data_IF_802706984493
#
_entry.id   IF_802706984493
#
_cell.length_a   1.000
_cell.length_b   1.000
_cell.length_c   1.000
_cell.angle_alpha   90.00
_cell.angle_beta   90.00
_cell.angle_gamma   90.00
#
_symmetry.space_group_name_H-M   'P 1'
#
loop_
_entity.id
_entity.type
_entity.pdbx_description
1 polymer ?
#
# COMPACT_ATOMS: atom_id res chain seq x y z
N UNK A 1 10.22 -24.96 -14.62
CA UNK A 1 10.40 -23.51 -14.43
C UNK A 1 9.59 -22.66 -15.17
N UNK A 2 8.17 -21.97 -13.93
CA UNK A 2 7.67 -21.80 -14.27
C UNK A 2 7.49 -20.14 -14.48
N UNK A 3 7.53 -19.50 -16.13
CA UNK A 3 7.53 -17.96 -16.36
C UNK A 3 6.39 -17.37 -14.85
N UNK A 4 6.98 -16.20 -14.64
CA UNK A 4 6.57 -15.67 -13.44
C UNK A 4 5.81 -14.68 -14.26
N UNK A 5 4.38 -14.45 -14.71
CA UNK A 5 3.60 -13.60 -15.44
C UNK A 5 3.51 -12.15 -14.53
N UNK A 6 4.30 -11.05 -15.40
CA UNK A 6 4.43 -9.78 -14.71
C UNK A 6 2.97 -8.61 -14.90
N UNK A 7 2.20 -8.71 -13.76
CA UNK A 7 1.10 -7.79 -14.15
C UNK A 7 1.88 -6.15 -14.56
N UNK A 8 1.82 -5.77 -15.27
CA UNK A 8 0.90 -4.58 -16.11
C UNK A 8 1.06 -3.87 -15.05
N UNK A 9 1.56 -2.92 -14.54
CA UNK A 9 1.25 -2.21 -13.58
C UNK A 9 0.08 -0.99 -13.86
N UNK A 10 -0.99 -0.55 -12.61
CA UNK A 10 -1.85 0.90 -13.34
C UNK A 10 -1.10 1.87 -14.15
N UNK A 11 -1.56 2.69 -15.03
CA UNK A 11 -1.13 3.72 -15.80
C UNK A 11 -0.34 4.93 -14.62
N UNK A 12 -0.17 4.75 -14.12
CA UNK A 12 0.54 5.74 -13.19
C UNK A 12 2.01 5.99 -12.91
N UNK A 13 2.64 6.83 -13.07
CA UNK A 13 4.11 7.06 -12.97
C UNK A 13 4.60 6.69 -11.84
N UNK A 14 6.07 5.94 -11.70
CA UNK A 14 6.75 5.38 -10.14
C UNK A 14 6.11 4.15 -10.36
N UNK A 15 4.57 3.70 -10.65
CA UNK A 15 4.23 2.28 -10.25
C UNK A 15 5.37 1.35 -11.22
N UNK A 16 5.76 0.23 -10.51
CA UNK A 16 6.69 -0.89 -11.04
C UNK A 16 5.29 -1.86 -11.56
N UNK A 17 6.12 -2.60 -12.76
CA UNK A 17 5.22 -4.42 -13.32
C UNK A 17 6.03 -4.98 -11.81
N UNK A 18 4.96 -5.71 -11.33
CA UNK A 18 5.02 -6.76 -9.91
C UNK A 18 5.13 -8.08 -10.78
N UNK A 19 5.64 -9.18 -9.79
CA UNK A 19 5.42 -10.47 -10.07
C UNK A 19 4.35 -10.83 -8.90
N UNK A 20 3.72 -12.17 -9.43
CA UNK A 20 2.32 -12.50 -8.97
C UNK A 20 2.69 -12.74 -7.05
N UNK A 21 3.72 -13.43 -7.03
CA UNK A 21 4.00 -13.34 -5.11
C UNK A 21 4.35 -12.16 -4.66
N UNK A 22 4.20 -10.97 -5.43
CA UNK A 22 4.08 -9.46 -4.61
C UNK A 22 3.10 -9.22 -4.85
N UNK A 23 2.18 -9.34 -5.79
CA UNK A 23 0.53 -8.96 -5.68
C UNK A 23 -0.12 -9.64 -4.81
N UNK A 24 0.26 -11.45 -4.39
CA UNK A 24 -0.28 -12.36 -3.37
C UNK A 24 0.02 -11.56 -2.13
N UNK A 25 1.10 -11.26 -1.77
CA UNK A 25 1.86 -10.72 -0.23
C UNK A 25 1.00 -9.89 -0.09
N UNK A 26 0.86 -8.40 -1.03
CA UNK A 26 0.19 -7.12 -0.65
C UNK A 26 -1.68 -7.01 -0.69
N UNK A 27 -1.74 -8.18 -1.29
CA UNK A 27 -3.03 -8.26 -1.23
C UNK A 27 -3.70 -9.14 0.02
N UNK A 28 -2.91 -10.07 0.55
CA UNK A 28 -2.94 -10.43 2.05
C UNK A 28 -2.85 -9.50 3.08
N UNK A 29 -1.81 -8.40 3.02
CA UNK A 29 -1.46 -7.54 3.82
C UNK A 29 -2.97 -6.66 4.30
N UNK A 30 -3.60 -6.16 2.59
CA UNK A 30 -4.78 -5.22 2.60
C UNK A 30 -6.45 -6.21 3.02
N UNK A 31 -5.98 -7.57 3.60
CA UNK A 31 -7.05 -8.40 3.27
C UNK A 31 -6.88 -7.99 5.33
N UNK A 32 -5.51 -8.19 5.76
CA UNK A 32 -6.07 -7.99 7.51
C UNK A 32 -6.05 -6.37 7.49
N UNK A 33 -5.28 -5.78 7.02
CA UNK A 33 -5.45 -4.01 7.37
C UNK A 33 -7.27 -3.95 7.38
N UNK A 34 -7.89 -4.57 6.04
CA UNK A 34 -9.44 -4.32 6.33
C UNK A 34 -9.96 -4.55 7.38
N UNK A 35 -9.58 -5.76 7.89
CA UNK A 35 -10.32 -6.79 8.87
C UNK A 35 -10.27 -5.89 10.33
N UNK A 36 -8.99 -5.75 10.64
CA UNK A 36 -8.43 -4.75 11.82
C UNK A 36 -9.34 -3.47 11.79
N UNK A 37 -9.45 -2.42 10.23
CA UNK A 37 -10.28 -1.61 10.40
C UNK A 37 -11.87 -1.53 10.90
N UNK A 38 -12.45 -2.40 10.26
CA UNK A 38 -13.87 -2.96 10.70
C UNK A 38 -14.00 -3.34 12.04
N UNK A 39 -13.18 -3.76 12.87
CA UNK A 39 -12.77 -3.81 14.31
C UNK A 39 -12.67 -2.67 14.81
N UNK A 40 -11.79 -1.73 14.22
CA UNK A 40 -12.18 -0.39 15.03
C UNK A 40 -13.27 0.63 14.44
N UNK A 41 -13.82 0.41 13.53
CA UNK A 41 -15.39 0.87 13.29
C UNK A 41 -16.24 -0.04 14.44
N UNK A 42 -16.00 -1.05 15.01
CA UNK A 42 -17.16 -1.25 15.76
C UNK A 42 -16.85 -0.90 17.40
N UNK A 43 -16.07 -0.19 17.24
CA UNK A 43 -15.41 0.55 18.98
C UNK A 43 -16.36 1.71 18.75
N UNK A 44 -16.74 2.91 17.40
CA UNK A 44 -17.56 3.67 17.18
C UNK A 44 -18.38 3.95 17.94
N UNK A 45 -18.85 5.25 19.00
CA UNK A 45 -19.84 4.80 19.77
C UNK A 45 -20.54 4.08 21.14
N UNK A 46 -19.09 3.45 20.86
CA UNK A 46 -19.20 2.19 22.71
C UNK A 46 -18.27 3.12 23.85
N UNK A 47 -17.76 4.73 23.89
CA UNK A 47 -18.00 5.21 24.74
C UNK A 47 -16.28 5.48 25.32
N UNK A 48 -15.20 4.70 24.03
CA UNK A 48 -13.92 4.75 24.05
C UNK A 48 -13.40 5.76 23.91
N UNK A 49 -12.41 6.53 24.03
CA UNK A 49 -11.62 7.50 23.54
C UNK A 49 -11.57 7.79 22.17
N UNK A 50 -12.27 8.28 21.24
CA UNK A 50 -12.43 8.94 19.97
C UNK A 50 -11.19 9.59 19.35
N UNK A 51 -10.25 10.11 20.05
CA UNK A 51 -9.56 10.77 19.71
C UNK A 51 -8.22 9.53 19.57
N UNK A 52 -7.75 8.47 20.83
CA UNK A 52 -7.00 6.99 20.42
C UNK A 52 -7.45 6.50 19.64
N UNK A 53 -9.00 6.24 19.29
CA UNK A 53 -9.10 5.57 18.66
C UNK A 53 -8.54 6.04 16.84
N UNK A 54 -8.56 7.92 16.92
CA UNK A 54 -8.60 7.89 15.83
C UNK A 54 -7.03 7.77 14.99
N UNK A 55 -6.30 7.80 16.59
CA UNK A 55 -4.97 8.07 16.52
C UNK A 55 -4.55 6.49 15.93
N UNK A 56 -4.84 5.36 16.85
CA UNK A 56 -4.87 4.59 16.15
C UNK A 56 -4.82 3.70 15.21
N UNK A 57 -6.13 4.04 14.55
CA UNK A 57 -6.63 4.06 13.30
C UNK A 57 -5.21 4.48 12.05
N UNK A 58 -4.73 5.69 12.17
CA UNK A 58 -4.48 5.96 11.18
C UNK A 58 -2.67 5.31 11.33
N UNK A 59 -2.23 5.78 12.46
CA UNK A 59 -1.02 4.19 12.45
C UNK A 59 -0.90 3.36 11.90
N UNK A 60 -2.23 2.46 11.83
CA UNK A 60 -2.24 1.48 11.29
C UNK A 60 -2.46 1.43 10.04
N UNK A 61 -2.96 2.62 9.36
CA UNK A 61 -3.56 2.87 7.81
C UNK A 61 -2.01 3.24 7.36
N UNK A 62 -1.45 3.49 7.78
CA UNK A 62 0.14 4.48 7.85
C UNK A 62 1.01 3.01 7.45
N UNK A 63 1.29 2.10 9.07
CA UNK A 63 1.69 0.79 9.36
C UNK A 63 1.99 -0.08 7.45
N UNK A 64 0.62 0.07 7.37
CA UNK A 64 0.41 -1.24 6.26
C UNK A 64 0.55 -0.46 4.72
N UNK A 65 0.13 0.75 4.64
CA UNK A 65 0.71 1.22 3.79
C UNK A 65 2.73 1.37 3.56
N UNK A 66 2.94 1.96 4.46
CA UNK A 66 4.58 1.45 4.60
C UNK A 66 5.20 0.04 4.23
N UNK A 67 4.47 -1.05 4.68
CA UNK A 67 4.67 -2.67 4.44
C UNK A 67 4.29 -2.57 3.13
N UNK A 68 3.56 -2.55 2.68
CA UNK A 68 2.99 -2.26 1.09
C UNK A 68 4.09 -2.22 -0.13
N UNK A 69 4.78 -0.35 0.37
CA UNK A 69 5.70 0.08 -0.28
C UNK A 69 7.20 -0.56 0.13
N UNK A 70 6.84 -1.42 1.04
CA UNK A 70 8.37 -2.06 1.09
C UNK A 70 8.43 -3.45 0.40
N UNK A 71 7.36 -4.00 -0.19
CA UNK A 71 7.43 -4.95 -1.02
C UNK A 71 7.17 -4.40 -2.84
N UNK A 72 6.32 -3.31 -3.02
CA UNK A 72 6.04 -3.02 -4.61
C UNK A 72 7.61 -2.21 -5.06
N UNK A 73 7.82 -1.47 -3.84
CA UNK A 73 9.14 -0.57 -4.15
C UNK A 73 9.24 0.25 -5.05
N UNK A 74 7.98 1.48 -5.72
CA UNK A 74 8.02 2.62 -6.47
C UNK A 74 8.94 3.18 -6.55
N UNK A 75 9.13 3.75 -8.14
CA UNK A 75 10.41 4.35 -8.29
C UNK A 75 10.18 5.96 -8.46
N UNK A 76 11.13 6.91 -8.39
CA UNK A 76 11.00 7.84 -8.20
C UNK A 76 11.10 7.96 -10.03
N UNK A 77 9.68 9.29 -10.27
CA UNK A 77 9.35 9.53 -11.82
C UNK A 77 10.92 10.58 -12.23
N UNK A 78 11.65 10.56 -13.48
CA UNK A 78 12.47 11.41 -13.78
C UNK A 78 11.64 13.10 -14.09
N UNK A 79 12.24 13.98 -13.76
CA UNK A 79 11.93 15.16 -14.04
C UNK A 79 12.20 15.67 -15.48
N UNK A 80 11.99 17.08 -15.86
CA UNK A 80 12.68 17.72 -16.52
C UNK A 80 13.66 18.52 -16.19
N UNK A 81 13.59 19.15 -15.44
CA UNK A 81 15.05 19.90 -14.70
C UNK A 81 15.90 18.27 -14.34
N UNK A 82 15.50 17.15 -14.44
CA UNK A 82 16.82 15.93 -14.05
C UNK A 82 18.23 15.95 -15.05
N UNK A 83 18.02 17.01 -16.14
CA UNK A 83 18.88 17.21 -17.72
C UNK A 83 18.98 15.91 -18.43
N UNK A 84 18.53 14.79 -17.99
CA UNK A 84 18.18 13.62 -18.95
C UNK A 84 17.03 14.13 -19.99
N UNK A 85 17.47 12.91 -21.26
CA UNK A 85 16.66 12.72 -22.49
C UNK A 85 15.12 12.86 -22.29
N UNK A 86 14.58 14.09 -22.89
CA UNK A 86 12.95 13.45 -22.37
C UNK A 86 12.33 12.33 -22.96
N UNK A 87 11.71 11.41 -22.13
CA UNK A 87 11.53 10.09 -22.49
C UNK A 87 9.72 10.51 -22.53
#
# INVERSE_FOLDING_TARGET
>A
MTMSDQHHGLPVAGYRPQNDANVALVNEHKAMEERILRHLDQLRGTGVDERWLSIGRTAIEQGFMAVNRSVFQPARVPLPEDGGPAV
#
